data_IF_962998617310
#
_entry.id   IF_962998617310
#
_cell.length_a   1.000
_cell.length_b   1.000
_cell.length_c   1.000
_cell.angle_alpha   90.00
_cell.angle_beta   90.00
_cell.angle_gamma   90.00
#
_symmetry.space_group_name_H-M   'P 1'
#
loop_
_entity.id
_entity.type
_entity.pdbx_description
1 polymer ?
#
# COMPACT_ATOMS: atom_id res chain seq x y z
N UNK A 1 -6.02 -45.48 13.71
CA UNK A 1 -5.28 -44.51 13.84
C UNK A 1 -3.71 -43.93 13.20
N UNK A 2 -3.78 -44.24 11.72
CA UNK A 2 -2.70 -43.64 10.86
C UNK A 2 -2.54 -42.04 10.57
N UNK A 3 -1.47 -41.40 11.19
CA UNK A 3 -1.28 -40.13 10.84
C UNK A 3 -1.11 -40.18 9.56
N UNK A 4 -1.83 -39.19 8.53
CA UNK A 4 -1.59 -38.80 7.21
C UNK A 4 -0.75 -37.30 7.74
N UNK A 5 0.57 -37.65 7.16
CA UNK A 5 1.64 -36.78 7.26
C UNK A 5 1.21 -36.09 5.60
N UNK A 6 0.56 -34.91 5.28
CA UNK A 6 0.77 -33.95 4.77
C UNK A 6 2.28 -33.90 4.49
N UNK A 7 2.74 -34.20 3.56
CA UNK A 7 4.02 -34.29 3.33
C UNK A 7 4.11 -32.96 1.76
N UNK A 8 4.09 -31.79 2.74
CA UNK A 8 4.41 -30.43 1.93
C UNK A 8 5.53 -31.45 1.47
N UNK A 9 5.76 -31.45 0.22
CA UNK A 9 6.92 -31.95 -1.15
C UNK A 9 7.56 -30.03 -1.05
N UNK A 10 8.31 -29.52 -0.05
CA UNK A 10 9.45 -28.87 -0.53
C UNK A 10 10.36 -29.25 -0.93
N UNK A 11 10.54 -29.43 -2.66
CA UNK A 11 11.14 -29.07 -3.50
C UNK A 11 11.89 -27.83 -2.75
N UNK A 12 13.01 -27.92 -2.19
CA UNK A 12 14.37 -27.25 -1.90
C UNK A 12 15.43 -27.68 -3.25
N UNK A 13 14.90 -27.36 -4.42
CA UNK A 13 15.84 -27.15 -5.67
C UNK A 13 17.14 -26.12 -4.75
N UNK A 14 17.62 -26.89 -4.46
CA UNK A 14 19.09 -26.11 -3.30
C UNK A 14 19.84 -25.47 -5.04
N UNK A 15 19.67 -24.58 -5.09
CA UNK A 15 20.29 -23.77 -6.51
C UNK A 15 20.90 -22.22 -5.88
N UNK A 16 21.43 -22.06 -4.59
CA UNK A 16 21.84 -20.55 -4.59
C UNK A 16 23.03 -20.69 -5.92
N UNK A 17 22.28 -20.47 -6.59
CA UNK A 17 23.38 -19.72 -7.34
C UNK A 17 23.63 -18.49 -7.22
N UNK A 18 24.63 -17.90 -6.37
CA UNK A 18 24.88 -16.80 -5.99
C UNK A 18 25.44 -15.84 -7.44
N UNK A 19 24.84 -15.20 -7.71
CA UNK A 19 24.99 -14.50 -9.00
C UNK A 19 25.02 -13.33 -7.88
N UNK A 20 26.53 -12.76 -7.40
CA UNK A 20 27.14 -12.04 -7.34
C UNK A 20 27.12 -10.66 -8.17
N UNK A 21 26.37 -9.99 -8.01
CA UNK A 21 26.38 -8.59 -9.35
C UNK A 21 26.32 -7.15 -8.19
N UNK A 22 27.39 -6.76 -8.15
CA UNK A 22 27.99 -5.77 -7.24
C UNK A 22 26.59 -4.43 -7.16
N UNK A 23 25.52 -4.40 -8.16
CA UNK A 23 24.66 -3.15 -9.03
C UNK A 23 24.06 -2.81 -7.55
N UNK A 24 23.83 -3.36 -6.31
CA UNK A 24 22.64 -3.65 -5.57
C UNK A 24 22.89 -3.88 -3.96
N UNK A 25 24.92 -2.83 -4.18
CA UNK A 25 25.69 -2.83 -2.73
C UNK A 25 25.55 -1.20 -2.59
N UNK A 26 25.52 -1.21 -1.69
CA UNK A 26 26.12 0.23 -1.42
C UNK A 26 27.83 0.32 -0.86
N UNK A 27 28.40 1.63 -0.59
CA UNK A 27 29.93 1.59 -0.09
C UNK A 27 30.50 0.61 0.60
N UNK A 28 29.90 0.39 1.70
CA UNK A 28 29.67 -0.75 2.60
C UNK A 28 29.21 -2.02 2.31
N UNK A 29 28.78 -2.43 1.12
CA UNK A 29 28.92 -3.53 0.68
C UNK A 29 27.49 -4.45 1.51
N UNK A 30 26.83 -3.50 1.93
CA UNK A 30 25.23 -3.56 2.33
C UNK A 30 24.11 -3.86 0.76
N UNK A 31 23.61 -4.64 1.22
CA UNK A 31 22.40 -4.78 0.47
C UNK A 31 21.13 -3.43 0.43
N UNK A 32 21.50 -2.88 -0.76
CA UNK A 32 20.49 -1.55 -0.59
C UNK A 32 19.15 -1.82 -0.87
N UNK A 33 18.09 -1.40 -0.08
CA UNK A 33 16.78 -1.91 -0.47
C UNK A 33 16.20 -0.59 -0.77
N UNK A 34 16.46 0.27 -1.42
CA UNK A 34 15.79 1.65 -1.96
C UNK A 34 14.84 1.50 -2.14
N UNK A 35 13.95 2.87 -1.93
CA UNK A 35 12.92 3.19 -2.32
C UNK A 35 12.48 3.13 -3.62
N UNK A 36 11.75 3.11 -4.09
CA UNK A 36 11.67 3.01 -5.97
C UNK A 36 10.38 3.91 -5.81
N UNK A 37 10.44 4.46 -7.36
CA UNK A 37 9.62 5.41 -7.78
C UNK A 37 7.91 4.87 -7.62
N UNK A 38 6.99 5.30 -7.61
CA UNK A 38 6.11 5.09 -7.24
C UNK A 38 5.05 4.74 -8.59
N UNK A 39 5.07 3.72 -9.32
CA UNK A 39 3.82 3.33 -10.91
C UNK A 39 3.06 3.68 -10.79
N UNK A 40 2.52 4.20 -12.22
CA UNK A 40 1.25 4.75 -12.37
C UNK A 40 0.24 3.72 -12.15
N UNK A 41 -1.15 4.00 -12.17
CA UNK A 41 -2.08 2.45 -12.23
C UNK A 41 -1.76 1.42 -13.16
N UNK A 42 -1.60 1.64 -14.77
CA UNK A 42 -1.46 0.72 -15.43
C UNK A 42 0.26 0.29 -15.88
N UNK A 43 0.66 0.89 -14.61
CA UNK A 43 2.37 0.49 -14.85
C UNK A 43 2.79 -0.81 -14.02
N UNK A 44 3.56 -1.83 -14.42
CA UNK A 44 3.76 -3.53 -13.84
C UNK A 44 2.36 -4.27 -13.88
N UNK A 45 1.69 -4.05 -15.00
CA UNK A 45 -0.15 -4.94 -15.29
C UNK A 45 0.77 -6.61 -15.99
N UNK A 46 -0.01 -7.26 -15.59
CA UNK A 46 0.62 -8.33 -16.37
C UNK A 46 -0.54 -9.61 -16.46
N UNK A 47 -0.58 -9.83 -18.00
CA UNK A 47 -1.93 -11.29 -17.51
C UNK A 47 -0.93 -12.61 -18.06
N UNK A 48 -1.52 -13.64 -17.31
CA UNK A 48 -1.45 -14.98 -17.26
C UNK A 48 -2.53 -15.92 -17.97
N UNK A 49 -1.74 -16.72 -18.49
CA UNK A 49 -2.38 -17.94 -18.92
C UNK A 49 -1.73 -19.29 -18.95
N UNK A 50 -2.44 -20.41 -18.29
CA UNK A 50 -2.03 -21.49 -17.39
C UNK A 50 -2.56 -22.80 -17.51
N UNK A 51 -1.62 -23.88 -18.46
CA UNK A 51 -2.65 -25.54 -17.77
C UNK A 51 -2.03 -25.93 -17.55
N UNK A 52 -2.60 -27.50 -16.68
CA UNK A 52 -1.70 -27.80 -16.33
C UNK A 52 -2.53 -29.46 -15.49
N UNK A 53 -2.58 -29.76 -14.31
CA UNK A 53 -3.41 -30.65 -13.81
C UNK A 53 -3.73 -30.54 -12.35
N UNK A 54 -5.10 -30.69 -12.17
CA UNK A 54 -5.60 -30.85 -10.67
C UNK A 54 -5.47 -32.33 -9.93
N UNK A 55 -5.10 -32.12 -8.98
CA UNK A 55 -5.19 -33.92 -7.44
C UNK A 55 -6.24 -32.81 -6.65
N UNK A 56 -7.76 -33.81 -6.82
CA UNK A 56 -8.25 -33.23 -5.56
C UNK A 56 -8.55 -34.55 -4.09
N UNK A 57 -8.20 -34.01 -3.41
CA UNK A 57 -8.18 -34.89 -1.80
C UNK A 57 -9.46 -34.39 -0.99
N UNK A 58 -10.84 -35.31 -1.56
CA UNK A 58 -12.23 -35.79 -1.07
C UNK A 58 -11.40 -36.65 0.15
N UNK A 59 -12.87 -37.49 0.85
CA UNK A 59 -12.69 -38.66 1.90
C UNK A 59 -12.41 -39.37 1.46
N UNK A 60 -12.51 -40.27 0.62
CA UNK A 60 -12.31 -41.91 -0.08
C UNK A 60 -10.91 -41.85 -1.03
N UNK A 61 -10.30 -40.78 -1.57
CA UNK A 61 -9.18 -40.37 -2.03
C UNK A 61 -7.74 -41.64 -2.19
N UNK A 62 -8.11 -41.29 -0.74
CA UNK A 62 -6.55 -42.81 -0.98
C UNK A 62 -6.91 -43.82 -0.70
N UNK A 63 -8.34 -44.39 -0.71
CA UNK A 63 -8.18 -45.93 -1.24
C UNK A 63 -8.25 -46.16 -2.56
N UNK A 64 -8.88 -45.36 -3.44
CA UNK A 64 -8.50 -45.31 -5.22
C UNK A 64 -7.21 -44.90 -5.67
N UNK A 65 -7.19 -45.43 -6.58
CA UNK A 65 -5.84 -45.32 -7.89
C UNK A 65 -5.60 -43.97 -8.16
N UNK A 66 -4.49 -43.41 -7.53
CA UNK A 66 -3.36 -42.49 -7.61
C UNK A 66 -3.65 -40.97 -9.17
N UNK A 67 -3.27 -42.14 -10.52
CA UNK A 67 -3.41 -41.62 -11.59
C UNK A 67 -5.11 -41.51 -11.88
N UNK A 68 -5.79 -42.07 -11.75
CA UNK A 68 -7.51 -41.75 -12.03
C UNK A 68 -7.97 -40.39 -11.73
N UNK A 69 -7.35 -39.80 -10.54
CA UNK A 69 -7.86 -38.71 -9.74
C UNK A 69 -6.59 -37.27 -10.70
N UNK A 70 -6.35 -37.67 -11.37
CA UNK A 70 -5.42 -36.35 -12.51
C UNK A 70 -6.44 -35.98 -13.10
N UNK A 71 -7.13 -34.69 -13.10
CA UNK A 71 -7.79 -33.84 -13.79
C UNK A 71 -6.80 -32.91 -14.78
N UNK A 72 -7.57 -32.33 -15.81
CA UNK A 72 -6.63 -31.22 -16.14
C UNK A 72 -7.23 -29.92 -15.61
N UNK A 73 -6.14 -28.72 -15.11
CA UNK A 73 -6.33 -27.62 -14.78
C UNK A 73 -5.90 -26.90 -15.86
N UNK A 74 -6.49 -25.52 -15.47
CA UNK A 74 -6.71 -24.14 -16.26
C UNK A 74 -6.56 -22.68 -15.01
N UNK A 75 -5.44 -22.03 -15.56
CA UNK A 75 -5.67 -20.73 -15.07
C UNK A 75 -5.25 -19.73 -15.61
N UNK A 76 -6.49 -18.34 -15.39
CA UNK A 76 -6.41 -17.02 -16.24
C UNK A 76 -6.59 -16.21 -15.39
N UNK A 77 -5.16 -15.22 -15.23
CA UNK A 77 -5.10 -14.29 -14.23
C UNK A 77 -4.40 -12.71 -14.72
N UNK A 78 -5.60 -11.83 -14.52
CA UNK A 78 -4.52 -10.38 -14.40
C UNK A 78 -4.14 -9.91 -12.81
N UNK A 79 -2.74 -9.40 -12.74
CA UNK A 79 -2.73 -9.14 -12.12
C UNK A 79 -1.43 -7.87 -11.82
N UNK A 80 -1.08 -6.98 -11.27
CA UNK A 80 -0.03 -5.86 -10.80
C UNK A 80 0.97 -6.36 -9.52
N UNK A 81 2.14 -5.40 -10.11
CA UNK A 81 3.31 -5.53 -8.92
C UNK A 81 3.05 -4.19 -8.60
N UNK A 82 3.02 -3.62 -6.84
CA UNK A 82 3.02 -2.59 -6.67
C UNK A 82 4.20 -2.23 -6.35
N UNK A 83 4.88 -3.12 -5.84
CA UNK A 83 6.71 -3.01 -5.34
C UNK A 83 6.94 -4.00 -6.02
N UNK A 84 8.50 -3.78 -6.14
CA UNK A 84 9.28 -5.01 -6.82
C UNK A 84 8.80 -6.45 -6.00
N UNK A 85 9.01 -6.39 -4.50
CA UNK A 85 8.26 -7.69 -3.82
C UNK A 85 6.76 -7.75 -3.62
N UNK A 86 5.84 -6.34 -3.93
CA UNK A 86 4.33 -6.73 -3.25
C UNK A 86 3.46 -6.67 -4.38
N UNK A 87 2.69 -7.50 -5.00
CA UNK A 87 1.86 -7.58 -5.92
C UNK A 87 0.43 -8.08 -5.52
N UNK A 88 -0.78 -8.08 -6.32
CA UNK A 88 -1.67 -8.60 -6.09
C UNK A 88 -2.61 -9.36 -7.63
N UNK A 89 -3.17 -10.21 -7.51
CA UNK A 89 -3.88 -10.81 -9.01
C UNK A 89 -4.92 -11.10 -8.82
N UNK A 90 -6.02 -11.13 -9.73
CA UNK A 90 -7.15 -11.66 -9.50
C UNK A 90 -7.36 -12.81 -10.72
N UNK A 91 -8.31 -13.45 -10.64
CA UNK A 91 -8.07 -14.59 -12.04
C UNK A 91 -9.05 -15.58 -11.63
N UNK A 92 -9.53 -16.46 -12.49
CA UNK A 92 -9.94 -17.91 -12.76
C UNK A 92 -8.93 -18.73 -12.50
N UNK A 93 -9.43 -19.95 -11.46
CA UNK A 93 -8.55 -21.62 -11.70
C UNK A 93 -9.44 -22.17 -11.57
N UNK A 94 -9.22 -23.45 -12.04
CA UNK A 94 -10.11 -24.81 -12.28
C UNK A 94 -10.27 -25.84 -13.07
N UNK A 95 -11.20 -25.65 -14.16
CA UNK A 95 -11.73 -26.87 -15.00
C UNK A 95 -12.39 -28.00 -14.69
N UNK A 96 -11.66 -29.28 -14.15
CA UNK A 96 -12.10 -29.96 -13.41
C UNK A 96 -11.33 -31.18 -12.31
N UNK A 97 -12.16 -31.64 -11.68
CA UNK A 97 -11.92 -32.64 -10.27
C UNK A 97 -12.51 -33.83 -10.55
N UNK A 98 -11.48 -35.00 -9.92
CA UNK A 98 -11.89 -36.31 -10.18
C UNK A 98 -11.65 -36.77 -8.75
N UNK A 99 -12.58 -37.60 -8.14
CA UNK A 99 -12.09 -38.35 -6.47
C UNK A 99 -12.96 -39.52 -6.98
N UNK A 100 -12.68 -39.91 -5.41
CA UNK A 100 -13.46 -41.35 -4.80
C UNK A 100 -14.12 -41.51 -3.97
N UNK A 101 -15.33 -41.54 -4.32
CA UNK A 101 -16.29 -41.32 -2.90
C UNK A 101 -17.06 -42.81 -2.79
N UNK A 102 -17.53 -43.36 -1.33
CA UNK A 102 -18.23 -44.39 -0.74
C UNK A 102 -19.65 -44.06 -1.03
N UNK A 103 -20.06 -42.51 -1.38
CA UNK A 103 -21.60 -42.02 -1.42
C UNK A 103 -21.94 -42.32 -3.27
N UNK A 104 -23.03 -42.67 -3.45
CA UNK A 104 -23.38 -42.08 -4.96
C UNK A 104 -24.11 -40.82 -4.94
N UNK A 105 -23.32 -40.03 -4.58
CA UNK A 105 -23.04 -38.57 -5.01
C UNK A 105 -24.17 -38.14 -6.75
N UNK A 106 -24.31 -37.15 -6.81
CA UNK A 106 -24.59 -36.65 -7.93
C UNK A 106 -23.53 -36.22 -8.93
N UNK A 107 -22.51 -36.61 -8.29
CA UNK A 107 -20.55 -36.28 -9.10
C UNK A 107 -20.51 -38.05 -9.53
N UNK A 108 -21.14 -39.11 -8.83
CA UNK A 108 -20.72 -40.02 -9.48
C UNK A 108 -20.95 -40.91 -10.29
N UNK A 109 -19.88 -41.36 -11.44
CA UNK A 109 -19.73 -41.77 -12.71
C UNK A 109 -20.03 -43.27 -12.55
N UNK A 110 -19.13 -43.83 -12.28
CA UNK A 110 -18.80 -45.66 -12.17
C UNK A 110 -18.45 -46.07 -11.29
N UNK A 111 -19.16 -47.28 -10.57
CA UNK A 111 -18.39 -47.83 -9.40
C UNK A 111 -17.17 -48.68 -10.09
N UNK A 112 -16.27 -48.98 -9.09
CA UNK A 112 -14.57 -49.91 -8.91
C UNK A 112 -14.33 -50.12 -7.58
N UNK A 113 -14.41 -51.56 -7.11
CA UNK A 113 -14.03 -51.85 -6.52
C UNK A 113 -14.58 -51.72 -4.92
N UNK A 114 -15.94 -51.61 -4.80
CA UNK A 114 -17.01 -50.60 -3.75
C UNK A 114 -16.77 -49.33 -3.80
N UNK A 115 -15.59 -48.53 -4.43
CA UNK A 115 -15.87 -47.07 -4.39
C UNK A 115 -16.86 -46.71 -6.05
N UNK A 116 -16.96 -45.55 -5.48
CA UNK A 116 -17.55 -44.43 -7.07
C UNK A 116 -16.40 -43.50 -7.73
N UNK A 117 -16.38 -43.93 -8.85
CA UNK A 117 -15.42 -42.63 -9.69
C UNK A 117 -16.37 -41.50 -9.43
N UNK A 118 -16.26 -40.40 -9.06
CA UNK A 118 -16.34 -38.93 -9.07
C UNK A 118 -15.58 -38.20 -10.59
N UNK A 119 -16.58 -37.02 -10.93
CA UNK A 119 -15.95 -36.29 -12.06
C UNK A 119 -17.16 -34.84 -11.70
N UNK A 120 -16.11 -33.80 -11.52
CA UNK A 120 -17.09 -32.78 -11.53
C UNK A 120 -16.44 -31.27 -11.83
N UNK A 121 -16.75 -30.03 -12.86
CA UNK A 121 -16.31 -29.63 -12.48
C UNK A 121 -15.95 -28.24 -11.71
N UNK A 122 -14.68 -27.89 -11.87
CA UNK A 122 -14.52 -26.76 -11.02
C UNK A 122 -14.49 -25.33 -11.33
N UNK A 123 -14.90 -24.41 -10.58
CA UNK A 123 -14.38 -22.46 -10.66
C UNK A 123 -14.13 -22.03 -9.74
N UNK A 124 -12.80 -21.72 -9.72
CA UNK A 124 -11.85 -20.89 -8.62
C UNK A 124 -11.94 -19.35 -9.02
N UNK A 125 -12.83 -18.19 -8.57
CA UNK A 125 -12.68 -16.94 -8.82
C UNK A 125 -11.90 -16.36 -7.59
N UNK A 126 -10.84 -15.80 -7.11
CA UNK A 126 -9.62 -15.71 -7.01
C UNK A 126 -9.32 -14.37 -6.74
N UNK A 127 -8.62 -14.07 -5.88
CA UNK A 127 -7.33 -12.98 -5.41
C UNK A 127 -6.22 -13.36 -4.47
N UNK A 128 -5.65 -13.07 -5.00
CA UNK A 128 -4.11 -13.19 -4.43
C UNK A 128 -3.06 -12.04 -4.13
N UNK A 129 -2.75 -12.05 -3.10
CA UNK A 129 -1.70 -11.19 -2.86
C UNK A 129 -0.57 -12.07 -2.75
N UNK A 130 0.71 -11.83 -3.12
CA UNK A 130 1.58 -12.04 -4.11
C UNK A 130 3.12 -11.54 -3.28
N UNK A 131 4.21 -12.22 -2.94
CA UNK A 131 5.47 -11.63 -2.37
C UNK A 131 6.35 -12.27 -3.02
N UNK A 132 7.05 -11.41 -4.28
CA UNK A 132 8.34 -11.75 -4.65
C UNK A 132 9.03 -12.30 -3.55
N UNK A 133 10.10 -12.95 -3.01
CA UNK A 133 10.68 -13.43 -2.48
C UNK A 133 12.10 -13.48 -2.84
N UNK A 134 12.47 -13.58 -3.80
CA UNK A 134 13.76 -13.46 -4.80
C UNK A 134 14.20 -11.62 -4.73
N UNK A 135 13.21 -10.58 -4.70
CA UNK A 135 13.29 -9.32 -4.46
C UNK A 135 13.40 -8.85 -3.06
N UNK A 136 12.72 -9.50 -2.28
CA UNK A 136 12.20 -9.06 -0.97
C UNK A 136 14.09 -9.31 -0.21
N UNK A 137 14.48 -10.84 -0.62
CA UNK A 137 15.35 -11.19 -0.01
C UNK A 137 17.03 -10.76 -0.48
N UNK A 138 17.10 -10.46 -2.07
CA UNK A 138 18.26 -9.97 -2.87
C UNK A 138 17.74 -8.52 -3.35
N UNK A 139 17.06 -8.20 -2.75
CA UNK A 139 16.78 -6.67 -3.83
C UNK A 139 16.43 -6.84 -5.36
N UNK A 140 15.72 -6.15 -5.81
CA UNK A 140 15.28 -5.69 -7.14
C UNK A 140 16.08 -5.71 -8.15
N UNK A 141 16.30 -6.97 -9.25
CA UNK A 141 17.14 -6.49 -10.13
C UNK A 141 16.46 -6.60 -11.33
N UNK A 142 16.37 -5.38 -11.99
CA UNK A 142 15.33 -5.68 -13.81
C UNK A 142 15.72 -7.29 -14.66
N UNK A 143 17.21 -7.21 -14.40
CA UNK A 143 17.51 -8.48 -15.31
C UNK A 143 17.53 -10.16 -14.70
N UNK A 144 16.90 -10.29 -13.29
CA UNK A 144 16.57 -11.09 -12.42
C UNK A 144 15.65 -12.24 -13.99
N UNK A 145 16.95 -13.51 -13.85
CA UNK A 145 16.01 -14.53 -15.22
C UNK A 145 14.77 -15.81 -14.21
N UNK A 146 14.99 -15.67 -12.47
CA UNK A 146 14.49 -16.22 -12.40
C UNK A 146 13.82 -15.68 -10.63
N UNK A 147 12.03 -15.54 -10.59
CA UNK A 147 11.86 -15.25 -9.19
C UNK A 147 10.80 -16.32 -8.86
N UNK A 148 11.19 -16.43 -7.52
CA UNK A 148 10.21 -17.07 -6.31
C UNK A 148 9.56 -16.32 -5.91
N UNK A 149 8.08 -16.74 -5.86
CA UNK A 149 6.93 -16.08 -5.54
C UNK A 149 5.77 -16.79 -4.73
N UNK A 150 6.32 -16.64 -3.39
CA UNK A 150 4.70 -17.61 -2.66
C UNK A 150 3.77 -16.76 -2.65
N UNK A 151 2.31 -16.68 -2.42
CA UNK A 151 0.99 -15.86 -2.31
C UNK A 151 0.42 -16.88 -1.50
N UNK A 152 -0.81 -16.16 -1.19
CA UNK A 152 -2.20 -16.55 -0.28
C UNK A 152 -3.32 -15.70 -0.94
N UNK A 153 -3.84 -16.39 -0.80
CA UNK A 153 -5.83 -15.73 -1.76
C UNK A 153 -6.96 -16.41 -0.95
N UNK A 154 -7.94 -15.70 -1.44
CA UNK A 154 -9.52 -15.92 -1.07
C UNK A 154 -10.00 -16.07 -2.46
N UNK A 155 -10.85 -16.53 -2.73
CA UNK A 155 -11.93 -16.93 -3.66
C UNK A 155 -13.23 -17.58 -2.91
N UNK A 156 -14.04 -17.46 -4.51
CA UNK A 156 -15.37 -18.27 -4.52
C UNK A 156 -15.23 -19.01 -5.67
N UNK A 157 -14.96 -20.24 -4.82
CA UNK A 157 -15.00 -21.81 -4.98
C UNK A 157 -16.52 -22.38 -5.62
N UNK A 158 -17.02 -22.93 -7.08
CA UNK A 158 -17.91 -23.57 -6.91
C UNK A 158 -17.65 -24.72 -7.68
N UNK A 159 -18.17 -25.97 -7.50
CA UNK A 159 -18.46 -27.14 -7.87
C UNK A 159 -19.38 -27.58 -8.97
N UNK A 160 -19.63 -27.96 -9.85
CA UNK A 160 -20.53 -27.91 -10.92
C UNK A 160 -20.72 -29.67 -11.59
N UNK A 161 -22.32 -30.33 -12.24
CA UNK A 161 -22.27 -31.00 -13.03
C UNK A 161 -23.31 -32.12 -12.70
N UNK A 162 -24.14 -32.29 -13.77
CA UNK A 162 -24.89 -33.09 -13.66
C UNK A 162 -26.16 -32.45 -13.16
N UNK A 163 -26.06 -30.93 -13.20
CA UNK A 163 -27.81 -30.59 -12.67
C UNK A 163 -27.63 -29.85 -11.24
N UNK A 164 -26.06 -30.87 -10.43
CA UNK A 164 -25.80 -30.19 -9.14
C UNK A 164 -24.60 -28.98 -9.29
N UNK A 165 -24.78 -28.34 -8.12
CA UNK A 165 -23.68 -27.31 -8.40
C UNK A 165 -23.39 -27.02 -6.20
N UNK A 166 -22.91 -26.88 -5.82
CA UNK A 166 -22.16 -26.06 -4.61
C UNK A 166 -21.32 -24.86 -5.01
N UNK A 167 -21.67 -24.05 -3.80
CA UNK A 167 -20.76 -22.45 -3.65
C UNK A 167 -20.38 -22.38 -2.42
N UNK A 168 -18.88 -22.07 -2.28
CA UNK A 168 -17.87 -22.22 -0.86
C UNK A 168 -17.06 -21.07 -1.02
N UNK A 169 -16.79 -20.33 -0.44
CA UNK A 169 -15.64 -19.79 0.27
C UNK A 169 -14.45 -20.57 0.07
N UNK A 170 -13.62 -20.45 -0.82
CA UNK A 170 -12.28 -21.20 -0.88
C UNK A 170 -10.89 -20.46 -0.18
N UNK A 171 -10.00 -20.98 0.32
CA UNK A 171 -8.60 -20.23 0.80
C UNK A 171 -7.47 -20.77 -0.06
N UNK A 172 -6.49 -20.07 -0.57
CA UNK A 172 -5.92 -20.79 -1.23
C UNK A 172 -4.20 -20.44 -0.76
N UNK A 173 -3.45 -21.21 -0.87
CA UNK A 173 -2.17 -20.67 -1.16
C UNK A 173 -0.73 -21.13 -2.06
N UNK A 174 -0.19 -20.56 -2.53
CA UNK A 174 0.77 -21.52 -3.62
C UNK A 174 2.10 -20.85 -3.71
N UNK A 175 2.96 -21.34 -4.93
CA UNK A 175 4.63 -21.34 -5.25
C UNK A 175 4.16 -20.79 -6.31
N UNK A 176 4.12 -19.42 -6.65
CA UNK A 176 4.74 -19.14 -8.06
C UNK A 176 6.08 -18.72 -8.73
N UNK A 177 6.50 -19.66 -9.49
CA UNK A 177 8.36 -19.55 -10.49
C UNK A 177 7.88 -18.79 -11.44
N UNK A 178 8.18 -17.93 -11.27
CA UNK A 178 8.35 -17.19 -12.66
C UNK A 178 9.60 -16.90 -13.39
N UNK A 179 9.75 -17.21 -14.78
CA UNK A 179 11.17 -17.61 -15.50
C UNK A 179 11.15 -16.39 -16.21
N UNK A 180 11.87 -15.43 -16.45
CA UNK A 180 12.13 -14.05 -17.65
C UNK A 180 12.56 -14.83 -18.76
N UNK A 181 11.47 -14.62 -19.76
CA UNK A 181 12.52 -15.20 -21.20
C UNK A 181 12.52 -14.18 -22.15
N UNK A 182 12.01 -13.11 -21.65
CA UNK A 182 12.56 -11.74 -22.28
C UNK A 182 11.83 -10.40 -21.53
N UNK A 183 11.37 -9.36 -22.05
CA UNK A 183 11.25 -8.03 -21.09
C UNK A 183 9.74 -8.30 -20.86
N UNK A 184 9.20 -8.71 -22.25
CA UNK A 184 7.33 -8.75 -21.91
C UNK A 184 6.89 -10.29 -21.71
N UNK A 185 7.46 -11.24 -21.47
CA UNK A 185 7.17 -12.56 -21.82
C UNK A 185 8.22 -12.97 -20.36
N UNK A 186 7.20 -13.84 -19.28
CA UNK A 186 7.81 -14.81 -18.18
C UNK A 186 6.79 -16.31 -18.58
N UNK A 187 7.86 -17.40 -18.40
CA UNK A 187 7.18 -18.77 -18.32
C UNK A 187 6.95 -18.51 -16.53
N UNK A 188 6.02 -19.56 -16.88
CA UNK A 188 5.18 -19.17 -15.24
C UNK A 188 4.80 -21.21 -14.94
N UNK A 189 5.54 -21.63 -13.93
CA UNK A 189 5.72 -22.90 -13.00
C UNK A 189 4.42 -22.57 -11.54
N UNK A 190 3.49 -22.96 -11.63
CA UNK A 190 2.85 -22.73 -10.28
C UNK A 190 2.19 -24.29 -9.67
N UNK A 191 2.48 -24.11 -8.40
CA UNK A 191 1.42 -25.06 -7.44
C UNK A 191 0.60 -24.04 -6.52
N UNK A 192 -0.94 -24.57 -6.62
CA UNK A 192 -1.56 -24.01 -5.36
C UNK A 192 -1.77 -24.84 -4.92
N UNK A 193 -2.34 -24.74 -3.45
CA UNK A 193 -3.50 -25.42 -2.77
C UNK A 193 -4.67 -24.43 -2.63
N UNK A 194 -5.46 -25.32 -2.95
CA UNK A 194 -6.78 -24.74 -2.68
C UNK A 194 -7.55 -25.49 -1.66
N UNK A 195 -7.98 -24.61 -0.36
CA UNK A 195 -9.06 -25.29 0.34
C UNK A 195 -10.39 -24.89 1.10
N UNK A 196 -11.64 -26.09 0.40
CA UNK A 196 -12.52 -25.23 0.42
C UNK A 196 -13.33 -26.08 1.87
N UNK A 197 -15.01 -26.14 1.61
CA UNK A 197 -15.35 -26.79 2.74
C UNK A 197 -15.45 -28.23 2.26
N UNK A 198 -16.23 -29.32 3.38
CA UNK A 198 -16.11 -30.99 3.30
C UNK A 198 -17.63 -30.82 1.86
N UNK A 199 -18.12 -29.94 1.59
CA UNK A 199 -19.52 -30.51 0.95
C UNK A 199 -18.81 -30.11 -0.62
N UNK A 200 -17.70 -29.59 -0.62
CA UNK A 200 -17.47 -29.58 -2.42
C UNK A 200 -17.83 -30.22 -3.44
N UNK A 201 -17.17 -31.42 -3.06
CA UNK A 201 -17.68 -32.95 -3.83
C UNK A 201 -19.48 -32.90 -3.57
N UNK A 202 -20.31 -32.54 -2.94
CA UNK A 202 -21.69 -32.83 -2.61
C UNK A 202 -22.23 -33.88 -1.44
N UNK A 203 -20.81 -34.17 -0.97
CA UNK A 203 -20.53 -35.06 0.04
C UNK A 203 -21.33 -34.60 1.86
N UNK A 204 -22.04 -34.75 2.79
CA UNK A 204 -21.88 -34.49 3.67
C UNK A 204 -21.66 -34.85 4.92
N UNK A 205 -20.63 -35.51 5.71
CA UNK A 205 -20.02 -35.91 7.07
C UNK A 205 -18.64 -36.00 6.72
N UNK A 206 -17.83 -36.76 7.61
CA UNK A 206 -16.41 -36.91 7.14
C UNK A 206 -15.39 -36.00 7.96
N UNK A 207 -14.53 -35.35 7.55
CA UNK A 207 -13.78 -34.69 7.52
C UNK A 207 -13.89 -32.88 7.30
N UNK A 208 -13.43 -32.14 8.25
CA UNK A 208 -13.97 -30.63 8.08
C UNK A 208 -13.17 -29.84 7.42
N UNK A 209 -12.75 -30.14 5.78
CA UNK A 209 -12.48 -29.44 4.81
C UNK A 209 -11.84 -30.62 3.64
N UNK A 210 -11.73 -30.25 2.71
CA UNK A 210 -11.49 -30.56 1.54
C UNK A 210 -10.41 -29.71 0.60
N UNK A 211 -8.97 -30.29 -0.02
CA UNK A 211 -8.14 -29.80 -0.89
C UNK A 211 -8.28 -30.18 -2.48
N UNK A 212 -7.50 -29.01 -2.75
CA UNK A 212 -7.08 -29.50 -4.55
C UNK A 212 -5.74 -29.01 -4.72
N UNK A 213 -4.88 -30.11 -5.21
CA UNK A 213 -3.61 -29.19 -5.34
C UNK A 213 -3.13 -29.47 -7.22
N UNK A 214 -3.40 -27.54 -7.42
CA UNK A 214 -3.25 -27.69 -8.90
C UNK A 214 -1.73 -27.87 -9.19
N UNK A 215 -1.50 -27.90 -10.05
CA UNK A 215 0.39 -27.82 -10.60
C UNK A 215 -0.06 -27.42 -12.65
N UNK A 216 0.29 -26.50 -12.23
CA UNK A 216 0.26 -25.54 -13.74
C UNK A 216 1.23 -25.17 -14.54
N UNK A 217 1.62 -24.91 -15.20
CA UNK A 217 2.67 -24.28 -16.22
C UNK A 217 2.33 -23.44 -17.15
N UNK A 218 2.60 -21.84 -17.83
CA UNK A 218 1.72 -20.97 -18.61
C UNK A 218 2.95 -19.77 -18.81
N UNK A 219 2.24 -18.78 -19.14
CA UNK A 219 2.85 -17.47 -19.86
C UNK A 219 2.18 -16.52 -19.06
N UNK A 220 3.47 -15.46 -18.99
CA UNK A 220 2.72 -14.32 -18.43
C UNK A 220 3.32 -12.99 -19.30
N UNK A 221 2.24 -12.46 -19.82
CA UNK A 221 2.77 -11.23 -20.72
C UNK A 221 2.64 -9.90 -19.84
N UNK A 222 3.53 -8.98 -19.82
CA UNK A 222 3.56 -7.90 -18.99
C UNK A 222 3.63 -6.70 -20.01
N UNK A 223 2.48 -5.97 -19.65
CA UNK A 223 2.35 -4.58 -20.47
C UNK A 223 3.03 -3.41 -20.11
N UNK A 224 2.89 -2.31 -20.73
CA UNK A 224 4.14 -1.00 -21.33
C UNK A 224 4.40 -0.70 -19.48
N UNK A 225 5.65 0.28 -19.59
CA UNK A 225 5.80 0.49 -18.11
C UNK A 225 6.47 -1.10 -17.18
N UNK A 226 7.43 -1.39 -17.40
CA UNK A 226 7.60 -3.10 -16.48
C UNK A 226 9.20 -2.44 -15.89
N UNK A 227 8.57 -3.20 -14.87
CA UNK A 227 10.35 -2.71 -13.75
C UNK A 227 9.82 -1.86 -12.90
N UNK A 228 10.96 -1.36 -12.42
CA UNK A 228 10.55 -0.57 -10.90
C UNK A 228 12.18 0.30 -10.99
N UNK A 229 12.10 1.74 -11.11
CA UNK A 229 13.45 2.97 -11.08
C UNK A 229 13.23 3.01 -10.02
N UNK A 230 14.77 3.19 -9.13
CA UNK A 230 15.12 3.60 -8.32
C UNK A 230 14.99 5.01 -8.31
N UNK A 231 14.30 6.03 -7.17
CA UNK A 231 14.79 7.12 -7.18
C UNK A 231 15.97 7.49 -7.17
N UNK A 232 16.29 7.85 -8.20
CA UNK A 232 17.90 8.27 -8.17
C UNK A 232 18.53 9.30 -7.44
N UNK A 233 17.52 10.46 -6.95
CA UNK A 233 17.80 11.47 -5.97
C UNK A 233 17.53 10.96 -3.98
N UNK A 234 17.20 9.93 -3.59
CA UNK A 234 17.42 9.60 -2.73
C UNK A 234 18.92 9.24 -2.36
N UNK A 235 19.86 10.41 -2.56
CA UNK A 235 20.79 10.68 -1.90
C UNK A 235 21.01 10.01 -0.02
N UNK A 236 21.56 8.92 0.46
CA UNK A 236 21.40 8.98 1.78
C UNK A 236 21.31 10.09 2.42
N UNK A 237 19.74 10.62 2.97
CA UNK A 237 19.57 11.63 3.68
C UNK A 237 20.51 11.88 4.63
N UNK A 238 21.39 12.66 4.75
CA UNK A 238 21.92 13.23 5.49
C UNK A 238 21.56 14.13 6.66
N UNK A 239 21.43 12.57 7.60
CA UNK A 239 20.68 13.44 8.99
C UNK A 239 21.79 14.15 9.79
N UNK A 240 22.84 14.53 9.77
CA UNK A 240 23.86 15.20 10.25
C UNK A 240 22.91 16.69 10.82
N UNK A 241 22.49 17.36 9.68
CA UNK A 241 21.95 18.46 10.13
C UNK A 241 20.58 18.25 10.81
N UNK A 242 20.01 17.39 10.48
CA UNK A 242 18.88 16.67 11.51
C UNK A 242 19.37 16.37 13.18
N UNK A 243 20.35 15.57 13.19
CA UNK A 243 21.31 15.54 14.71
C UNK A 243 21.84 16.93 14.86
N UNK A 244 22.38 18.03 14.86
CA UNK A 244 22.76 19.03 14.52
C UNK A 244 21.31 19.64 15.60
N UNK A 245 20.85 19.89 14.78
CA UNK A 245 19.23 20.48 14.46
C UNK A 245 18.79 19.94 15.76
N UNK A 246 18.44 18.52 16.18
CA UNK A 246 18.05 18.01 17.83
C UNK A 246 18.89 18.86 18.59
N UNK A 247 20.38 18.52 18.56
CA UNK A 247 21.11 19.07 19.48
C UNK A 247 20.81 20.34 19.83
N UNK A 248 20.79 21.33 18.77
CA UNK A 248 20.70 23.04 19.38
C UNK A 248 19.23 23.10 19.73
N UNK A 249 18.17 22.19 19.21
CA UNK A 249 16.99 22.07 20.34
C UNK A 249 16.73 22.06 21.61
N UNK A 250 17.39 20.47 22.17
CA UNK A 250 17.68 19.87 23.18
C UNK A 250 18.79 21.23 24.26
N UNK A 251 19.85 21.56 23.62
CA UNK A 251 20.54 22.77 24.47
C UNK A 251 19.88 24.08 24.38
N UNK A 252 19.03 24.79 23.51
CA UNK A 252 17.63 25.74 23.79
C UNK A 252 16.81 25.54 24.80
N UNK A 253 16.13 24.39 24.20
CA UNK A 253 15.06 23.74 25.52
C UNK A 253 15.90 23.83 27.11
N UNK A 254 17.04 23.26 27.53
CA UNK A 254 17.52 23.38 28.54
C UNK A 254 17.92 24.75 29.20
N UNK A 255 18.02 25.42 28.23
CA UNK A 255 18.37 27.04 28.15
C UNK A 255 17.03 27.78 28.36
N UNK A 256 16.11 27.16 28.03
CA UNK A 256 14.89 27.95 28.14
C UNK A 256 14.24 27.73 29.51
N UNK A 257 14.58 26.27 29.77
CA UNK A 257 13.76 25.40 31.16
C UNK A 257 14.44 26.43 32.38
N UNK A 258 15.86 26.97 32.30
CA UNK A 258 17.09 27.53 33.19
C UNK A 258 16.26 28.75 33.34
N UNK A 259 15.68 29.83 31.71
CA UNK A 259 15.03 30.90 32.24
C UNK A 259 13.73 31.16 32.39
N UNK A 260 12.74 29.75 32.19
CA UNK A 260 11.73 29.89 33.26
C UNK A 260 11.93 29.37 34.33
N UNK A 261 12.59 28.95 34.73
CA UNK A 261 12.71 28.49 36.26
C UNK A 261 13.29 29.79 36.99
N UNK A 262 14.10 30.89 36.13
CA UNK A 262 14.49 31.90 36.50
C UNK A 262 13.36 33.12 36.99
N UNK A 263 12.96 32.74 35.94
CA UNK A 263 11.47 34.06 35.39
C UNK A 263 10.48 33.71 36.53
N UNK A 264 9.69 32.05 36.90
CA UNK A 264 9.36 32.09 37.91
C UNK A 264 9.77 32.33 39.09
N UNK A 265 10.95 32.31 39.57
CA UNK A 265 11.41 32.78 40.77
C UNK A 265 11.02 34.17 40.68
N UNK A 266 11.24 34.90 39.68
CA UNK A 266 11.17 36.96 39.79
C UNK A 266 9.68 36.57 39.88
N UNK A 267 8.71 36.14 39.07
CA UNK A 267 7.25 36.08 39.22
C UNK A 267 6.89 36.21 40.55
N UNK A 268 7.29 34.88 41.14
CA UNK A 268 7.03 34.74 42.30
C UNK A 268 7.44 36.20 43.29
N UNK A 269 8.69 36.81 43.18
CA UNK A 269 9.04 37.89 43.60
C UNK A 269 7.74 39.25 43.43
N UNK A 270 8.01 39.30 42.53
CA UNK A 270 7.12 40.53 41.43
C UNK A 270 5.33 40.51 42.42
N UNK A 271 4.76 38.86 42.04
CA UNK A 271 3.66 38.60 42.73
C UNK A 271 3.91 39.06 43.96
N UNK A 272 4.70 38.99 45.37
CA UNK A 272 4.56 39.06 46.59
C UNK A 272 5.30 40.68 46.73
N UNK A 273 5.55 41.53 45.80
CA UNK A 273 5.86 42.84 45.99
C UNK A 273 4.81 43.87 46.16
N UNK A 274 4.68 44.65 46.84
CA UNK A 274 3.37 45.87 46.29
C UNK A 274 3.05 46.46 44.83
N UNK A 275 1.63 46.13 44.67
CA UNK A 275 1.44 46.58 43.42
C UNK A 275 1.56 47.86 42.73
N UNK A 276 2.70 48.05 42.04
CA UNK A 276 2.77 49.23 41.12
C UNK A 276 2.21 48.91 39.67
N UNK A 277 1.23 50.21 39.32
CA UNK A 277 0.83 50.72 38.05
C UNK A 277 0.84 49.62 36.91
N UNK A 278 -0.52 49.18 36.86
CA UNK A 278 -0.03 48.00 35.24
C UNK A 278 0.05 49.04 33.81
N UNK A 279 0.69 48.76 33.29
CA UNK A 279 1.28 48.86 32.02
C UNK A 279 0.18 47.71 30.87
N UNK A 280 -0.84 48.38 30.40
CA UNK A 280 -1.56 47.55 29.54
C UNK A 280 -0.35 47.38 27.88
N UNK A 281 0.14 46.35 28.10
CA UNK A 281 1.23 45.96 27.24
C UNK A 281 -0.01 45.07 25.90
N UNK A 282 -0.02 45.84 24.92
CA UNK A 282 -0.49 45.45 23.74
C UNK A 282 -0.16 44.28 22.87
N UNK A 283 -0.57 43.36 23.56
CA UNK A 283 -0.42 42.05 22.27
C UNK A 283 -0.21 42.03 20.97
N UNK A 284 0.62 42.27 20.03
CA UNK A 284 0.55 42.08 18.59
C UNK A 284 0.38 40.81 18.14
N UNK A 285 -1.08 40.37 17.27
CA UNK A 285 -0.83 38.93 16.97
C UNK A 285 0.37 38.87 15.70
N UNK A 286 0.73 38.31 16.07
CA UNK A 286 2.17 37.68 15.22
C UNK A 286 1.49 36.80 13.82
N UNK A 287 2.00 36.99 12.60
CA UNK A 287 1.71 36.49 11.05
C UNK A 287 1.60 34.60 10.87
N UNK A 288 0.48 34.01 10.38
CA UNK A 288 0.29 32.68 10.58
C UNK A 288 0.38 32.41 8.86
N UNK A 289 1.37 30.90 9.01
CA UNK A 289 1.27 30.92 7.42
C UNK A 289 0.50 29.50 7.45
N UNK A 290 -0.44 29.13 6.13
CA UNK A 290 -0.93 27.95 6.07
C UNK A 290 -0.92 27.43 4.63
N UNK A 291 -0.14 26.46 4.63
CA UNK A 291 0.47 25.80 3.26
C UNK A 291 -0.68 24.78 3.15
N UNK A 292 -0.70 24.71 1.43
CA UNK A 292 -1.48 23.89 0.64
C UNK A 292 -0.64 22.90 -0.12
N UNK A 293 -1.19 22.00 -0.44
CA UNK A 293 -1.07 20.52 -1.42
C UNK A 293 -0.80 21.39 -2.93
N UNK A 294 0.32 20.65 -3.50
CA UNK A 294 0.09 20.62 -5.00
C UNK A 294 -1.12 20.83 -5.30
N UNK A 295 -1.83 21.64 -6.42
CA UNK A 295 -2.50 21.50 -7.43
C UNK A 295 -4.05 22.07 -6.41
N UNK A 296 -4.27 21.93 -5.29
CA UNK A 296 -5.29 22.39 -3.88
C UNK A 296 -5.56 23.86 -3.67
N UNK A 297 -6.53 23.80 -3.54
CA UNK A 297 -6.98 25.46 -2.67
C UNK A 297 -7.75 25.29 -1.50
N UNK A 298 -7.47 24.16 -1.07
CA UNK A 298 -8.37 23.71 0.21
C UNK A 298 -6.86 23.15 1.41
N UNK A 299 -7.37 23.47 2.61
CA UNK A 299 -6.50 22.76 3.49
C UNK A 299 -6.69 21.88 4.19
N UNK A 300 -5.87 21.09 4.25
CA UNK A 300 -6.05 19.70 4.98
C UNK A 300 -6.38 20.22 6.55
N UNK A 301 -6.91 18.83 7.43
CA UNK A 301 -7.32 19.24 8.41
C UNK A 301 -6.43 19.87 9.62
N UNK A 302 -4.76 19.81 9.47
CA UNK A 302 -3.80 20.30 10.35
C UNK A 302 -4.30 22.16 10.24
N UNK A 303 -4.06 22.01 9.16
CA UNK A 303 -4.04 23.28 8.42
C UNK A 303 -5.35 24.57 9.12
N UNK A 304 -6.55 22.97 8.80
CA UNK A 304 -7.75 23.96 9.90
C UNK A 304 -7.77 24.31 11.11
N UNK A 305 -7.15 22.88 11.65
CA UNK A 305 -6.77 23.25 13.17
C UNK A 305 -5.69 24.57 13.49
N UNK A 306 -4.64 24.76 12.82
CA UNK A 306 -3.78 25.79 12.75
C UNK A 306 -4.50 27.04 12.75
N UNK A 307 -5.14 27.28 12.00
CA UNK A 307 -6.07 28.65 11.56
C UNK A 307 -7.04 28.66 12.75
N UNK A 308 -7.91 27.72 12.96
CA UNK A 308 -9.06 28.02 14.35
C UNK A 308 -7.91 28.29 15.68
N UNK A 309 -6.99 27.50 15.31
CA UNK A 309 -6.46 28.28 16.82
C UNK A 309 -5.38 29.78 16.97
N UNK A 310 -5.06 30.02 15.52
CA UNK A 310 -4.91 31.33 15.56
C UNK A 310 -6.18 32.36 15.80
N UNK A 311 -7.56 32.13 14.81
CA UNK A 311 -8.41 32.99 14.85
C UNK A 311 -8.90 32.79 16.57
N UNK A 312 -8.65 32.00 17.48
CA UNK A 312 -8.95 32.01 18.62
C UNK A 312 -8.08 33.21 19.69
N UNK A 313 -6.82 32.55 19.46
CA UNK A 313 -5.47 33.00 19.85
C UNK A 313 -5.22 34.65 19.69
N UNK A 314 -5.10 34.94 18.40
CA UNK A 314 -4.86 36.01 17.80
C UNK A 314 -5.90 37.11 17.25
N UNK A 315 -6.77 36.52 16.40
CA UNK A 315 -7.57 37.64 15.82
C UNK A 315 -8.46 37.64 16.45
N UNK A 316 -9.01 37.25 17.65
CA UNK A 316 -10.11 37.48 18.85
C UNK A 316 -9.36 38.33 19.96
N UNK A 317 -8.44 38.43 20.54
CA UNK A 317 -8.04 39.35 21.44
C UNK A 317 -7.87 40.64 20.94
N UNK A 318 -7.38 40.79 19.44
CA UNK A 318 -7.18 42.32 18.94
C UNK A 318 -8.12 42.39 17.63
N UNK A 319 -9.58 43.16 18.05
CA UNK A 319 -10.75 43.24 17.79
C UNK A 319 -10.69 44.38 16.80
N UNK A 320 -9.54 45.25 16.91
CA UNK A 320 -9.55 46.33 15.67
C UNK A 320 -8.49 46.25 14.85
N UNK A 321 -7.39 45.13 15.08
CA UNK A 321 -6.37 45.00 13.69
C UNK A 321 -7.24 44.24 12.66
N UNK A 322 -6.26 44.93 11.41
CA UNK A 322 -6.88 44.57 10.58
C UNK A 322 -5.82 43.56 9.87
N UNK A 323 -6.29 42.22 9.44
CA UNK A 323 -5.11 41.21 8.97
C UNK A 323 -5.16 40.80 6.97
N UNK A 324 -3.99 40.92 6.55
CA UNK A 324 -3.93 40.98 5.69
C UNK A 324 -3.53 39.29 4.73
N UNK A 325 -4.47 39.04 3.96
CA UNK A 325 -4.75 37.62 3.50
C UNK A 325 -3.61 37.55 2.16
N UNK A 326 -2.70 37.23 2.32
CA UNK A 326 -1.43 36.65 1.17
C UNK A 326 -1.27 35.26 0.87
N UNK A 327 -2.42 35.15 -0.86
CA UNK A 327 -1.96 33.87 -1.40
C UNK A 327 -0.94 33.50 -2.69
N UNK A 328 -0.06 32.86 -1.99
CA UNK A 328 0.97 32.64 -2.64
C UNK A 328 0.86 30.75 -3.56
N UNK A 329 1.71 30.50 -4.57
CA UNK A 329 1.81 29.88 -5.62
C UNK A 329 3.66 29.40 -5.58
N UNK A 330 3.98 28.48 -5.65
CA UNK A 330 5.45 28.04 -5.97
C UNK A 330 5.49 28.13 -7.18
N UNK A 331 6.89 29.08 -7.68
CA UNK A 331 7.27 28.88 -9.02
C UNK A 331 7.90 28.16 -9.70
N UNK A 332 8.26 26.53 -9.48
CA UNK A 332 8.82 25.76 -9.88
C UNK A 332 8.28 24.62 -10.54
N UNK A 333 6.52 25.13 -9.86
CA UNK A 333 5.15 23.98 -10.31
C UNK A 333 4.56 24.99 -11.34
N UNK A 334 3.83 24.62 -12.22
CA UNK A 334 2.81 25.26 -13.17
C UNK A 334 3.41 26.03 -13.75
N UNK A 335 2.55 26.90 -14.55
CA UNK A 335 2.70 28.00 -15.32
C UNK A 335 2.08 29.90 -14.25
N UNK A 336 2.29 30.53 -14.93
CA UNK A 336 2.10 31.66 -14.43
C UNK A 336 0.56 31.73 -13.94
N UNK A 337 -0.44 31.60 -15.03
CA UNK A 337 -1.58 32.07 -15.26
C UNK A 337 -1.88 30.97 -14.08
N UNK A 338 -1.76 29.83 -14.06
CA UNK A 338 -2.33 28.91 -12.77
C UNK A 338 -1.88 29.41 -11.68
N UNK A 339 -0.70 29.66 -11.38
CA UNK A 339 -0.32 29.92 -10.12
C UNK A 339 -0.60 31.54 -9.75
N UNK A 340 -1.42 32.57 -10.94
CA UNK A 340 -2.21 32.95 -10.04
C UNK A 340 -3.11 33.04 -9.63
N UNK A 341 -4.24 31.77 -10.42
CA UNK A 341 -5.54 31.61 -9.99
C UNK A 341 -5.13 30.44 -9.21
N UNK A 342 -4.37 29.65 -8.73
CA UNK A 342 -4.28 28.80 -7.53
C UNK A 342 -4.15 29.97 -6.20
N UNK A 343 -3.44 30.70 -6.49
CA UNK A 343 -3.48 32.25 -5.66
C UNK A 343 -4.74 32.84 -4.90
N UNK A 344 -5.41 33.01 -5.64
CA UNK A 344 -6.52 33.85 -5.75
C UNK A 344 -7.69 32.59 -4.88
N UNK A 345 -7.66 31.36 -5.26
CA UNK A 345 -8.30 30.72 -5.09
C UNK A 345 -8.07 30.24 -3.42
N UNK A 346 -6.85 29.79 -2.92
CA UNK A 346 -6.33 29.87 -1.87
C UNK A 346 -6.80 31.23 -1.22
N UNK A 347 -6.46 32.10 -1.06
CA UNK A 347 -6.30 33.37 -0.71
C UNK A 347 -8.23 33.40 -0.22
N UNK A 348 -9.12 33.39 -1.32
CA UNK A 348 -10.86 33.29 -1.26
C UNK A 348 -11.35 32.02 -0.18
N UNK A 349 -10.38 31.17 -0.53
CA UNK A 349 -10.98 29.75 0.42
C UNK A 349 -10.39 30.45 1.85
N UNK A 350 -9.51 30.97 2.36
CA UNK A 350 -9.55 31.32 3.67
C UNK A 350 -9.93 32.40 4.23
N UNK A 351 -10.26 33.17 3.22
CA UNK A 351 -11.39 34.25 3.46
C UNK A 351 -12.74 33.85 3.79
N UNK A 352 -13.25 32.82 3.66
CA UNK A 352 -14.34 32.20 3.32
C UNK A 352 -14.24 31.59 4.60
N UNK A 353 -13.29 30.81 5.04
CA UNK A 353 -13.48 30.80 6.51
C UNK A 353 -13.31 31.13 7.31
N UNK A 354 -12.95 32.43 7.51
CA UNK A 354 -12.47 33.51 8.65
C UNK A 354 -13.69 34.27 8.70
N UNK A 355 -14.28 34.47 7.56
CA UNK A 355 -15.55 35.04 7.36
C UNK A 355 -16.61 34.36 8.24
N UNK A 356 -16.67 32.92 7.19
CA UNK A 356 -18.58 32.24 7.12
C UNK A 356 -18.19 31.52 8.47
N UNK A 357 -17.05 31.18 8.67
CA UNK A 357 -17.04 29.94 9.33
C UNK A 357 -16.59 30.54 10.90
N UNK A 358 -15.38 31.38 11.12
CA UNK A 358 -14.66 31.97 12.59
C UNK A 358 -15.55 33.28 12.94
N UNK A 359 -15.97 33.78 11.83
CA UNK A 359 -17.37 35.06 12.29
C UNK A 359 -16.04 36.29 12.39
N UNK A 360 -14.79 35.99 11.25
CA UNK A 360 -14.46 37.38 11.60
C UNK A 360 -14.96 38.13 10.14
N UNK A 361 -15.39 39.80 11.09
CA UNK A 361 -15.51 40.83 10.26
C UNK A 361 -15.12 41.07 8.82
N UNK A 362 -15.70 41.60 7.34
CA UNK A 362 -15.18 41.16 6.38
C UNK A 362 -14.40 42.62 5.96
N UNK A 363 -14.29 43.64 7.36
CA UNK A 363 -13.63 44.75 7.13
C UNK A 363 -12.85 44.61 7.87
N UNK A 364 -12.04 43.46 8.36
CA UNK A 364 -10.87 43.04 8.89
C UNK A 364 -10.08 42.54 8.17
N UNK A 365 -10.27 42.15 7.04
CA UNK A 365 -9.74 41.21 5.83
C UNK A 365 -9.39 42.00 4.71
N UNK A 366 -8.19 42.12 4.65
CA UNK A 366 -7.63 42.40 3.25
C UNK A 366 -7.28 41.22 2.38
N UNK A 367 -7.53 41.64 1.04
CA UNK A 367 -7.11 39.68 0.00
C UNK A 367 -6.02 40.42 -0.50
N UNK A 368 -4.76 39.89 -1.00
CA UNK A 368 -3.82 39.70 -1.84
C UNK A 368 -3.51 38.61 -2.36
N UNK A 369 -3.58 38.89 -3.27
CA UNK A 369 -3.12 37.41 -4.28
C UNK A 369 -1.83 38.01 -5.05
N UNK A 370 -0.95 37.14 -4.40
CA UNK A 370 1.00 37.40 -5.02
C UNK A 370 1.18 36.19 -6.18
N UNK A 371 0.20 35.45 -6.45
CA UNK A 371 0.95 34.30 -7.94
C UNK A 371 2.24 33.28 -7.40
N UNK A 372 3.15 33.51 -8.11
CA UNK A 372 4.28 32.98 -7.87
C UNK A 372 5.49 33.50 -8.11
N UNK A 373 5.18 35.24 -8.14
CA UNK A 373 5.91 36.59 -8.01
C UNK A 373 6.74 37.01 -6.79
N UNK A 374 6.29 36.56 -5.74
CA UNK A 374 6.88 36.87 -5.01
C UNK A 374 7.02 35.52 -3.41
N UNK A 375 8.11 34.75 -3.75
CA UNK A 375 8.04 33.34 -2.89
C UNK A 375 9.23 34.11 -1.98
N UNK A 376 8.26 33.33 -0.88
CA UNK A 376 9.32 33.93 0.50
C UNK A 376 10.01 33.09 1.37
N UNK A 377 9.94 31.72 1.01
CA UNK A 377 10.69 30.05 1.42
C UNK A 377 11.67 29.85 0.23
N UNK A 378 12.55 29.49 0.67
CA UNK A 378 14.03 28.85 0.06
C UNK A 378 13.49 27.22 -0.58
N UNK A 379 12.63 26.56 0.14
CA UNK A 379 11.72 25.73 -0.71
C UNK A 379 10.59 25.70 -1.31
N UNK A 380 10.91 25.38 -2.66
CA UNK A 380 9.42 25.64 -3.49
C UNK A 380 8.04 25.24 -2.75
N UNK A 381 7.47 24.24 -2.42
CA UNK A 381 6.19 23.56 -1.44
C UNK A 381 5.99 24.60 -0.26
N UNK A 382 7.05 25.13 0.07
CA UNK A 382 6.32 26.07 1.50
C UNK A 382 5.48 27.30 0.42
N UNK A 383 5.91 27.97 -0.61
CA UNK A 383 5.46 29.10 -1.05
C UNK A 383 4.26 28.60 -1.74
N UNK A 384 3.46 27.32 -1.13
CA UNK A 384 2.16 27.03 -1.30
C UNK A 384 1.11 27.36 -0.29
N UNK A 385 1.38 28.88 -0.16
CA UNK A 385 1.22 29.27 1.21
C UNK A 385 -0.52 30.58 1.16
N UNK A 386 -1.09 30.37 2.38
CA UNK A 386 -1.52 31.93 2.51
C UNK A 386 -1.02 32.41 3.65
N UNK A 387 -0.45 33.40 3.74
CA UNK A 387 0.06 34.52 5.12
C UNK A 387 -1.33 35.24 5.26
N UNK A 388 -1.54 35.09 6.96
CA UNK A 388 -2.20 35.81 7.79
C UNK A 388 -1.28 36.67 8.53
N UNK A 389 -1.16 38.10 8.50
CA UNK A 389 -0.59 38.75 8.73
C UNK A 389 -0.90 40.62 9.49
#
# INVERSE_FOLDING_TARGET
MKRLYIIALFVFAGGFASAQENGNRDAQNRIVRGLYETNRFFDNIFVGVAGGVNLYFGENDSEGKFGKRLAPAMDIHVGKWFTPSIGARVGYAGLQAKGWTSAGTLYAKSADGGLFREKFGVMYLHADAMWNFSNAVSGYKESRTWNFVPFVGVGWARSYGNDAHDNEIGFDAGLLNVVRLCSSLDLTLEARCLLVNQRFDGVTGGRTGEGMLSVTAGLAYKFNRRGFVRASNVQPVDVTPYLDRIRNLEENNTDLASKNSVLNDENEKLRNAPAKVVVEQKVSASPVVLFFRIGKATLDSKELTNLEFYVRNAMKLDSDKTFTLIGSADKDTGNRELNQRLSEQRMEYVYDLLKNKYGVAPERLVRKAEGDTNNRFAEPELNRAVIVE
#
